data_IF_147295402790
#
_entry.id   IF_147295402790
#
_cell.length_a   1.000
_cell.length_b   1.000
_cell.length_c   1.000
_cell.angle_alpha   90.00
_cell.angle_beta   90.00
_cell.angle_gamma   90.00
#
_symmetry.space_group_name_H-M   'P 1'
#
loop_
_entity.id
_entity.type
_entity.pdbx_description
1 polymer ?
#
# COMPACT_ATOMS: atom_id res chain seq x y z
N UNK A 1 -2.44 38.21 -22.43
CA UNK A 1 -1.62 36.76 -22.14
C UNK A 1 -1.54 37.44 -20.40
N UNK A 2 -2.14 36.67 -19.25
CA UNK A 2 -1.68 36.65 -18.31
C UNK A 2 -1.89 34.99 -18.07
N UNK A 3 -0.61 34.64 -17.61
CA UNK A 3 -0.66 32.96 -16.99
C UNK A 3 -0.29 33.23 -15.56
N UNK A 4 -1.77 33.03 -15.44
CA UNK A 4 -1.33 32.30 -13.54
C UNK A 4 -0.64 31.36 -13.49
N UNK A 5 0.43 31.30 -13.51
CA UNK A 5 1.66 30.12 -12.80
C UNK A 5 0.69 30.25 -11.17
N UNK A 6 0.21 29.10 -10.93
CA UNK A 6 0.17 28.74 -9.85
C UNK A 6 1.10 28.05 -9.46
N UNK A 7 1.62 29.21 -8.49
CA UNK A 7 3.05 28.61 -7.88
C UNK A 7 2.14 28.12 -6.62
N UNK A 8 1.87 26.66 -6.71
CA UNK A 8 1.72 25.65 -5.82
C UNK A 8 2.92 25.55 -4.94
N UNK A 9 2.84 26.18 -3.88
CA UNK A 9 3.73 24.97 -2.84
C UNK A 9 3.42 23.78 -3.21
N UNK A 10 4.58 22.65 -3.39
CA UNK A 10 4.28 21.75 -3.64
C UNK A 10 4.07 20.67 -1.91
N UNK A 11 3.16 21.20 -1.34
CA UNK A 11 2.54 20.48 -0.09
C UNK A 11 2.08 19.27 -0.42
N UNK A 12 2.21 18.37 -0.33
CA UNK A 12 2.04 17.00 -0.29
C UNK A 12 0.84 17.03 0.72
N UNK A 13 -0.95 16.39 0.41
CA UNK A 13 -2.01 15.83 1.00
C UNK A 13 -2.13 15.16 1.50
N UNK A 14 -3.24 14.89 1.92
CA UNK A 14 -4.29 13.20 1.95
C UNK A 14 -4.47 12.93 1.27
N UNK A 15 -5.56 13.72 -0.11
CA UNK A 15 -6.05 13.62 -1.43
C UNK A 15 -5.29 13.01 -2.13
N UNK A 16 -4.41 13.52 -2.51
CA UNK A 16 -2.98 13.51 -3.36
C UNK A 16 -2.27 12.60 -2.70
N UNK A 17 -2.02 11.58 -1.43
CA UNK A 17 -1.17 11.11 -1.11
C UNK A 17 -1.92 9.99 -1.47
N UNK A 18 -3.22 9.58 -1.58
CA UNK A 18 -3.86 8.92 -1.40
C UNK A 18 -4.05 8.42 -3.78
N UNK A 19 -3.81 9.70 -4.27
CA UNK A 19 -3.96 9.58 -5.67
C UNK A 19 -2.93 9.29 -5.89
N UNK A 20 -1.95 9.68 -5.37
CA UNK A 20 -0.70 9.02 -6.42
C UNK A 20 -0.41 7.62 -5.58
N UNK A 21 -0.47 7.20 -4.59
CA UNK A 21 -0.83 5.76 -4.42
C UNK A 21 -1.43 4.70 -5.17
N UNK A 22 -3.05 4.99 -5.48
CA UNK A 22 -3.79 4.77 -6.24
C UNK A 22 -3.00 4.66 -8.07
N UNK A 23 -2.50 5.56 -8.38
CA UNK A 23 -1.82 5.59 -9.65
C UNK A 23 -0.75 4.87 -10.11
N UNK A 24 0.16 5.09 -8.72
CA UNK A 24 1.37 4.01 -8.82
C UNK A 24 0.57 2.52 -8.84
N UNK A 25 -0.42 1.96 -7.97
CA UNK A 25 -1.15 1.03 -8.13
C UNK A 25 -1.99 0.50 -9.33
N UNK A 26 -2.57 1.56 -10.01
CA UNK A 26 -3.32 1.47 -11.14
C UNK A 26 -2.12 1.33 -12.50
N UNK A 27 -1.13 1.57 -12.60
CA UNK A 27 -0.06 1.16 -13.78
C UNK A 27 0.46 0.35 -13.08
N UNK A 28 0.38 -0.48 -11.96
CA UNK A 28 1.87 -1.66 -11.81
C UNK A 28 -0.07 -3.36 -11.44
N UNK A 29 -0.56 -3.61 -11.61
CA UNK A 29 -1.69 -4.37 -11.71
C UNK A 29 -1.37 -5.56 -10.77
N UNK A 30 -1.69 -6.06 -9.77
CA UNK A 30 -1.27 -7.35 -9.24
C UNK A 30 0.11 -7.13 -8.09
N UNK A 31 0.09 -6.27 -7.77
CA UNK A 31 1.23 -5.56 -6.53
C UNK A 31 0.78 -4.87 -5.16
N UNK A 32 1.29 -4.47 -4.81
CA UNK A 32 1.47 -4.15 -3.20
C UNK A 32 2.73 -2.98 -3.20
N UNK A 33 2.12 -1.82 -2.77
CA UNK A 33 3.32 -0.92 -2.24
C UNK A 33 4.05 -0.53 -1.20
N UNK A 34 4.57 -0.85 -0.68
CA UNK A 34 5.53 -0.73 1.14
C UNK A 34 5.29 0.98 1.07
N UNK A 35 4.43 1.27 2.07
CA UNK A 35 3.93 2.30 3.05
C UNK A 35 4.78 2.51 4.25
N UNK A 36 4.91 1.41 5.43
CA UNK A 36 5.27 1.47 6.62
C UNK A 36 6.08 0.25 6.34
N UNK A 37 6.71 -0.03 7.56
CA UNK A 37 7.75 -1.22 7.81
C UNK A 37 6.53 -2.81 7.58
N UNK A 38 5.70 -2.88 8.31
CA UNK A 38 4.33 -4.19 7.96
C UNK A 38 3.40 -3.48 7.54
N UNK A 39 3.24 -2.55 6.97
CA UNK A 39 2.43 -1.94 6.04
C UNK A 39 2.58 -1.77 4.67
N UNK A 40 1.17 -1.63 3.60
CA UNK A 40 1.29 -1.80 2.21
C UNK A 40 -0.02 -1.21 1.98
N UNK A 41 0.12 -0.41 1.07
CA UNK A 41 -0.99 -0.07 -0.20
C UNK A 41 -1.11 -1.30 -1.03
N UNK A 42 -2.74 -1.49 -1.23
CA UNK A 42 -3.21 -2.70 -2.41
C UNK A 42 -4.34 -2.08 -2.66
N UNK A 43 -4.19 -2.44 -4.07
CA UNK A 43 -5.72 -2.12 -5.43
C UNK A 43 -6.50 -3.33 -5.34
N UNK A 44 -7.73 -3.04 -4.46
CA UNK A 44 -8.48 -4.58 -4.81
C UNK A 44 -9.81 -3.93 -5.33
N UNK A 45 -10.19 -4.28 -6.17
CA UNK A 45 -11.24 -4.31 -7.43
C UNK A 45 -11.20 -2.79 -7.38
N UNK A 46 -10.08 -1.89 -7.63
CA UNK A 46 -10.35 -0.14 -7.84
C UNK A 46 -10.72 0.27 -6.27
N UNK A 47 -10.22 -0.61 -4.94
CA UNK A 47 -10.42 0.56 -4.06
C UNK A 47 -8.76 0.48 -3.58
N UNK A 48 -8.56 1.60 -3.20
CA UNK A 48 -7.41 1.62 -2.41
C UNK A 48 -6.99 1.43 -0.69
N UNK A 49 -7.13 0.47 -0.32
CA UNK A 49 -6.48 0.02 1.07
C UNK A 49 -5.26 0.05 1.52
N UNK A 50 -4.96 -0.07 3.15
CA UNK A 50 -4.12 -0.46 3.45
C UNK A 50 -3.92 -1.87 4.21
N UNK A 51 -3.01 -2.89 4.25
CA UNK A 51 -2.29 -4.12 4.32
C UNK A 51 -1.54 -4.16 5.21
N UNK A 52 -1.56 -5.22 5.79
CA UNK A 52 -0.73 -5.74 7.04
C UNK A 52 0.17 -6.78 6.54
N UNK A 53 1.37 -7.16 6.70
CA UNK A 53 1.77 -8.18 6.52
C UNK A 53 1.19 -9.19 7.49
N UNK A 54 1.37 -10.68 7.01
CA UNK A 54 1.52 -11.50 7.66
C UNK A 54 3.02 -12.47 8.52
N UNK A 55 2.34 -13.40 9.53
CA UNK A 55 4.19 -13.85 9.97
C UNK A 55 4.99 -14.47 9.23
N UNK A 56 4.89 -14.09 8.25
CA UNK A 56 5.94 -15.16 6.82
C UNK A 56 6.38 -13.56 6.14
N UNK A 57 6.01 -12.55 6.69
CA UNK A 57 6.50 -11.15 5.76
C UNK A 57 5.42 -10.72 4.42
N UNK A 58 4.51 -11.60 4.18
CA UNK A 58 3.84 -11.70 3.22
C UNK A 58 2.69 -10.46 3.44
N UNK A 59 2.01 -9.47 2.16
CA UNK A 59 1.12 -8.76 2.16
C UNK A 59 -0.30 -9.82 2.80
N UNK A 60 -1.10 -9.47 3.81
CA UNK A 60 -2.17 -10.35 4.09
C UNK A 60 -3.27 -9.32 3.77
N UNK A 61 -3.88 -10.00 2.46
CA UNK A 61 -5.30 -9.36 2.26
C UNK A 61 -6.75 -9.41 2.64
N UNK A 62 -6.15 -10.60 3.91
CA UNK A 62 -6.97 -10.55 5.08
C UNK A 62 -7.54 -9.49 6.41
N UNK A 63 -6.64 -8.62 6.19
CA UNK A 63 -6.36 -7.81 7.34
C UNK A 63 -5.75 -6.36 6.96
N UNK A 64 -6.93 -6.14 5.70
CA UNK A 64 -6.97 -4.55 5.33
C UNK A 64 -7.69 -3.68 6.28
N UNK A 65 -7.50 -2.06 5.26
CA UNK A 65 -7.79 -1.28 6.71
C UNK A 65 -8.17 -0.02 5.52
N UNK A 66 -9.41 0.99 5.98
CA UNK A 66 -9.25 2.58 5.40
C UNK A 66 -8.26 3.25 5.55
N UNK A 67 -7.41 4.09 4.43
CA UNK A 67 -7.15 5.19 4.85
C UNK A 67 -7.70 5.93 5.79
N UNK A 68 -7.27 6.33 7.21
CA UNK A 68 -8.22 7.09 7.80
C UNK A 68 -7.17 8.98 7.68
N UNK A 69 -8.44 9.63 7.30
CA UNK A 69 -7.70 11.52 7.14
C UNK A 69 -7.09 11.89 8.70
N UNK A 70 -7.80 11.13 9.90
CA UNK A 70 -7.02 11.12 11.07
C UNK A 70 -5.92 10.85 11.80
N UNK A 71 -5.42 9.98 10.89
CA UNK A 71 -4.08 9.36 10.94
C UNK A 71 -3.29 10.39 10.08
N UNK A 72 -3.55 10.89 9.16
CA UNK A 72 -2.81 12.11 8.71
C UNK A 72 -2.52 13.43 9.45
N UNK A 73 -1.07 13.72 9.44
CA UNK A 73 -0.51 15.18 10.22
C UNK A 73 -0.32 16.16 8.85
N UNK A 74 -1.06 16.43 8.68
CA UNK A 74 -1.32 17.86 7.64
C UNK A 74 -0.20 18.95 7.81
N UNK A 75 0.48 19.33 9.13
CA UNK A 75 1.40 20.14 9.35
C UNK A 75 2.68 19.37 9.05
N UNK A 76 2.80 18.26 9.26
CA UNK A 76 4.01 17.60 9.11
C UNK A 76 4.06 16.70 7.43
N UNK A 77 3.15 16.85 6.62
CA UNK A 77 2.86 16.31 5.54
C UNK A 77 2.89 15.13 5.55
N UNK A 78 2.39 14.10 6.38
CA UNK A 78 2.77 12.36 6.17
C UNK A 78 1.75 11.93 7.74
N UNK A 79 1.77 10.59 7.55
CA UNK A 79 1.02 9.52 8.11
C UNK A 79 2.07 9.57 9.89
N UNK A 80 0.85 9.74 10.65
CA UNK A 80 1.22 9.37 11.98
C UNK A 80 2.37 8.41 12.27
N UNK A 81 2.45 7.37 11.63
CA UNK A 81 3.12 6.21 11.56
C UNK A 81 4.65 6.83 10.97
N UNK A 82 4.88 7.57 10.29
CA UNK A 82 6.01 8.49 9.25
C UNK A 82 6.80 9.56 10.45
N UNK A 83 8.21 9.19 9.61
CA UNK A 83 9.18 9.72 10.47
C UNK A 83 8.95 11.70 9.85
N UNK A 84 8.59 11.48 9.32
CA UNK A 84 8.07 13.37 8.18
C UNK A 84 7.67 13.51 7.12
N UNK A 85 7.01 14.42 6.49
CA UNK A 85 6.58 14.08 5.09
C UNK A 85 7.59 13.45 4.38
N UNK A 86 8.81 13.78 4.05
CA UNK A 86 9.73 13.28 3.19
C UNK A 86 10.18 12.11 2.84
N UNK A 87 9.63 11.26 3.71
CA UNK A 87 9.57 9.52 3.92
C UNK A 87 8.15 9.26 2.83
N UNK A 88 7.26 9.90 3.52
CA UNK A 88 6.26 9.55 2.63
C UNK A 88 6.29 9.96 1.45
N UNK A 89 6.69 11.19 0.76
CA UNK A 89 7.31 12.04 -0.32
C UNK A 89 7.92 10.84 -0.94
N UNK A 90 9.28 9.96 -0.43
CA UNK A 90 9.95 9.39 -0.75
C UNK A 90 9.37 7.73 -1.37
N UNK A 91 8.34 7.41 -0.39
CA UNK A 91 7.43 5.98 -0.95
C UNK A 91 6.56 6.34 -1.93
N UNK A 92 6.14 7.50 -2.68
CA UNK A 92 5.86 8.27 -3.87
C UNK A 92 6.93 8.08 -4.56
N UNK A 93 7.76 8.50 -4.70
CA UNK A 93 8.97 9.13 -5.77
C UNK A 93 9.47 7.83 -6.10
N UNK A 94 9.68 6.93 -5.06
CA UNK A 94 10.74 5.70 -5.22
C UNK A 94 9.63 4.46 -4.77
N UNK A 95 8.79 3.63 -4.90
CA UNK A 95 7.83 3.08 -4.87
C UNK A 95 8.60 1.34 -4.68
N UNK A 96 8.89 0.52 -3.57
CA UNK A 96 8.77 -0.54 -3.33
C UNK A 96 7.68 -1.06 -3.47
N UNK A 97 8.04 -1.63 -4.50
CA UNK A 97 6.40 -2.55 -4.97
C UNK A 97 7.14 -3.86 -4.74
N UNK A 98 5.75 -5.43 -3.82
CA UNK A 98 5.98 -6.45 -3.80
C UNK A 98 5.11 -7.57 -4.96
N UNK A 99 4.87 -8.27 -5.38
CA UNK A 99 4.24 -9.34 -6.18
C UNK A 99 3.01 -9.68 -5.07
N UNK A 100 1.76 -9.23 -4.87
CA UNK A 100 0.63 -9.97 -4.27
C UNK A 100 0.69 -11.27 -4.92
N UNK A 101 0.79 -12.35 -4.15
CA UNK A 101 1.17 -13.64 -3.88
C UNK A 101 -0.64 -13.88 -4.82
N UNK A 102 -0.94 -15.02 -5.47
CA UNK A 102 -2.35 -15.13 -4.88
C UNK A 102 -2.65 -16.11 -4.00
N UNK A 103 -3.88 -15.91 -2.93
CA UNK A 103 -4.25 -16.59 -2.20
C UNK A 103 -4.21 -17.91 -2.93
N UNK A 104 -3.16 -18.74 -1.86
CA UNK A 104 -2.17 -20.17 -2.10
C UNK A 104 -3.88 -21.30 -2.36
N UNK A 105 -3.76 -21.58 -3.45
CA UNK A 105 -5.04 -22.48 -4.04
C UNK A 105 -4.40 -23.44 -2.95
N UNK A 106 -5.61 -24.24 -1.95
CA UNK A 106 -5.13 -24.91 -0.40
C UNK A 106 -4.56 -25.68 -1.59
N UNK A 107 -3.42 -26.40 -0.87
CA UNK A 107 -2.80 -27.56 -1.00
C UNK A 107 -3.86 -28.55 -0.52
N UNK A 108 -4.95 -29.19 -1.83
CA UNK A 108 -4.88 -30.58 -1.01
C UNK A 108 -4.48 -31.85 -1.30
N UNK A 109 -3.71 -31.75 -0.22
CA UNK A 109 -2.58 -32.65 0.40
C UNK A 109 -3.51 -34.18 -0.18
N UNK A 110 -3.23 -35.19 -0.92
CA UNK A 110 -4.24 -36.22 -0.53
C UNK A 110 -3.29 -36.90 0.62
N UNK A 111 -3.99 -37.45 1.62
CA UNK A 111 -3.61 -38.36 2.62
C UNK A 111 -3.58 -39.65 2.39
N UNK A 112 -2.79 -39.94 2.11
CA UNK A 112 -2.35 -41.39 1.60
C UNK A 112 -1.78 -41.70 2.82
N UNK A 113 -2.71 -42.89 3.61
CA UNK A 113 -2.93 -43.33 4.57
C UNK A 113 -1.97 -44.79 4.25
N UNK A 114 -0.35 -44.09 5.16
CA UNK A 114 0.07 -45.62 5.09
C UNK A 114 -0.90 -46.75 5.93
N UNK A 115 -1.19 -48.09 4.61
CA UNK A 115 -0.92 -49.50 5.54
C UNK A 115 -0.12 -50.56 4.94
N UNK A 116 0.73 -50.08 5.67
CA UNK A 116 1.82 -51.40 6.28
C UNK A 116 1.29 -52.33 6.48
N UNK A 117 1.79 -53.29 6.02
CA UNK A 117 1.63 -55.29 6.24
C UNK A 117 0.36 -56.27 7.10
#
# INVERSE_FOLDING_TARGET
MSYHTRNRALTMTYDETLASYQRLLEANPGKAMQIGDDCYAVLINGTLCGAYTNLDGAVDLGTTFAFDREAWDAECECWEGDVSGMQTAFCIATPSLVALLPPAAGSNSPNQGEKEC
#
